data_IF_714673642984
#
_entry.id   IF_714673642984
#
_cell.length_a   1.000
_cell.length_b   1.000
_cell.length_c   1.000
_cell.angle_alpha   90.00
_cell.angle_beta   90.00
_cell.angle_gamma   90.00
#
_symmetry.space_group_name_H-M   'P 1'
#
loop_
_entity.id
_entity.type
_entity.pdbx_description
1 polymer ?
#
# COMPACT_ATOMS: atom_id res chain seq x y z
N UNK A 1 22.73 6.19 2.78
CA UNK A 1 21.52 5.76 1.38
C UNK A 1 20.84 5.66 2.09
N UNK A 2 19.20 6.67 1.91
CA UNK A 2 18.30 6.56 2.50
C UNK A 2 17.10 5.71 1.67
N UNK A 3 16.23 4.95 1.83
CA UNK A 3 15.39 3.78 0.99
C UNK A 3 14.09 3.77 1.76
N UNK A 4 13.06 4.03 0.89
CA UNK A 4 11.87 4.61 0.94
C UNK A 4 10.76 2.49 0.36
N UNK A 5 10.28 2.42 1.88
CA UNK A 5 9.26 1.40 1.28
C UNK A 5 7.55 1.78 1.43
N UNK A 6 6.91 1.37 0.63
CA UNK A 6 5.87 2.10 0.82
C UNK A 6 4.54 0.30 0.89
N UNK A 7 4.06 0.27 1.96
CA UNK A 7 3.44 -0.80 2.39
C UNK A 7 2.00 -0.44 2.49
N UNK A 8 1.08 -1.26 1.94
CA UNK A 8 -0.36 -1.01 1.73
C UNK A 8 -1.02 -2.12 2.87
N UNK A 9 -1.61 -1.77 3.98
CA UNK A 9 -2.56 -2.77 4.60
C UNK A 9 -1.82 -3.42 5.37
N UNK A 10 -0.44 -2.92 5.60
CA UNK A 10 0.58 -4.11 5.98
C UNK A 10 0.96 -3.39 7.34
N UNK A 11 2.51 -3.31 6.72
CA UNK A 11 3.69 -2.87 8.05
C UNK A 11 2.98 -1.32 8.03
N UNK A 12 3.33 -0.67 9.54
CA UNK A 12 3.43 -1.35 10.87
C UNK A 12 2.33 -1.99 11.64
N UNK A 13 1.05 -2.18 10.99
CA UNK A 13 0.27 -2.30 11.85
C UNK A 13 -0.65 -3.59 12.00
N UNK A 14 -0.42 -4.34 10.49
CA UNK A 14 -0.87 -5.94 10.42
C UNK A 14 0.19 -6.81 10.73
N UNK A 15 0.30 -7.91 11.44
CA UNK A 15 1.53 -8.93 11.79
C UNK A 15 1.08 -9.78 10.14
N UNK A 16 1.89 -10.51 9.91
CA UNK A 16 1.57 -11.21 8.91
C UNK A 16 3.29 -11.47 7.94
N UNK A 17 3.46 -11.83 6.97
CA UNK A 17 4.32 -12.46 6.29
C UNK A 17 4.96 -11.15 5.91
N UNK A 18 4.20 -10.08 4.89
CA UNK A 18 4.64 -9.67 4.81
C UNK A 18 5.64 -8.02 5.53
N UNK A 19 4.91 -7.97 6.65
CA UNK A 19 5.42 -7.16 8.07
C UNK A 19 6.23 -7.90 8.61
N UNK A 20 6.58 -9.06 8.81
CA UNK A 20 7.63 -10.04 8.88
C UNK A 20 8.90 -9.63 8.60
N UNK A 21 8.64 -9.83 6.93
CA UNK A 21 9.55 -9.47 6.08
C UNK A 21 10.45 -7.97 6.01
N UNK A 22 9.68 -7.36 5.68
CA UNK A 22 9.61 -5.76 5.98
C UNK A 22 11.03 -5.70 7.25
N UNK A 23 10.52 -6.48 8.33
CA UNK A 23 11.26 -5.77 9.48
C UNK A 23 12.14 -6.80 9.43
N UNK A 24 12.18 -7.50 8.82
CA UNK A 24 13.70 -8.58 8.61
C UNK A 24 14.19 -7.72 7.95
N UNK A 25 14.16 -7.47 6.60
CA UNK A 25 14.94 -6.57 5.99
C UNK A 25 15.61 -5.26 6.78
N UNK A 26 14.40 -4.72 7.06
CA UNK A 26 15.14 -3.37 8.23
C UNK A 26 16.26 -3.90 9.16
N UNK A 27 16.03 -4.65 10.15
CA UNK A 27 16.58 -5.44 10.88
C UNK A 27 17.85 -5.78 10.64
N UNK A 28 18.24 -6.52 8.99
CA UNK A 28 19.49 -7.00 8.36
C UNK A 28 20.25 -5.75 7.91
N UNK A 29 19.96 -4.76 7.55
CA UNK A 29 20.83 -3.99 6.34
C UNK A 29 20.98 -2.39 7.88
N UNK A 30 21.07 -2.84 8.63
CA UNK A 30 21.75 -1.68 9.98
C UNK A 30 22.11 -0.57 9.22
N UNK A 31 22.84 -0.91 8.29
CA UNK A 31 23.72 0.64 7.55
C UNK A 31 22.91 1.00 6.70
N UNK A 32 21.71 0.83 6.57
CA UNK A 32 20.64 1.52 5.40
C UNK A 32 19.50 1.86 6.46
N UNK A 33 19.57 3.62 6.30
CA UNK A 33 18.50 4.13 6.68
C UNK A 33 17.05 3.86 5.91
N UNK A 34 15.99 3.39 6.31
CA UNK A 34 14.56 3.19 5.84
C UNK A 34 13.72 4.19 6.31
N UNK A 35 12.76 4.56 5.37
CA UNK A 35 11.70 5.55 5.98
C UNK A 35 10.39 4.60 5.30
N UNK A 36 9.14 4.48 6.20
CA UNK A 36 8.23 3.65 5.69
C UNK A 36 6.74 4.41 5.24
N UNK A 37 6.21 3.81 4.10
CA UNK A 37 4.87 5.01 3.85
C UNK A 37 3.54 3.86 3.71
N UNK A 38 3.00 3.73 5.18
CA UNK A 38 1.73 3.13 5.36
C UNK A 38 0.72 3.37 4.73
N UNK A 39 0.39 2.83 3.85
CA UNK A 39 -1.13 2.84 3.03
C UNK A 39 -1.83 2.45 3.98
N UNK A 40 -3.01 2.48 4.63
CA UNK A 40 -4.23 2.29 6.02
C UNK A 40 -5.32 2.92 5.20
N UNK A 41 -6.19 2.01 5.70
CA UNK A 41 -7.90 2.55 5.56
C UNK A 41 -8.30 3.51 6.34
N UNK A 42 -8.40 3.45 7.61
CA UNK A 42 -8.85 4.49 8.63
C UNK A 42 -7.66 3.91 9.91
N UNK A 43 -8.06 5.39 10.40
CA UNK A 43 -7.51 5.67 11.86
C UNK A 43 -8.09 4.58 13.37
N UNK A 44 -9.49 4.26 12.92
CA UNK A 44 -10.13 3.67 13.95
C UNK A 44 -9.77 1.86 13.75
N UNK A 45 -9.25 1.84 12.32
CA UNK A 45 -8.82 0.09 12.13
C UNK A 45 -7.62 0.35 12.57
N UNK A 46 -7.32 0.79 12.16
CA UNK A 46 -5.75 1.16 12.27
C UNK A 46 -4.83 2.39 13.35
N UNK A 47 -5.18 1.72 14.24
CA UNK A 47 -4.35 2.98 15.50
C UNK A 47 -3.08 2.93 15.79
N UNK A 48 -2.78 1.60 16.13
CA UNK A 48 -1.58 1.49 16.68
C UNK A 48 -0.35 0.70 15.98
N UNK A 49 0.86 1.07 15.89
CA UNK A 49 1.69 -0.03 15.72
C UNK A 49 1.82 -1.23 16.44
N UNK A 50 1.80 -2.59 15.91
CA UNK A 50 1.78 -3.60 16.13
C UNK A 50 3.42 -4.54 15.96
N UNK A 51 3.70 -3.60 15.11
CA UNK A 51 5.09 -4.18 14.62
C UNK A 51 6.20 -3.76 15.08
N UNK A 52 7.08 -4.23 15.59
CA UNK A 52 8.17 -3.99 16.49
C UNK A 52 9.13 -3.01 15.22
N UNK A 53 9.36 -1.63 15.48
CA UNK A 53 10.17 -0.93 14.33
C UNK A 53 11.69 -1.04 14.94
N UNK A 54 12.56 -1.03 13.64
CA UNK A 54 13.71 -1.22 13.83
C UNK A 54 14.79 0.37 14.14
N UNK A 55 15.35 0.27 14.62
CA UNK A 55 16.11 2.22 14.76
C UNK A 55 16.73 2.36 13.88
N UNK A 56 16.84 1.61 12.58
CA UNK A 56 17.37 2.26 11.62
C UNK A 56 15.99 3.34 10.85
N UNK A 57 14.64 2.38 11.39
CA UNK A 57 13.44 3.08 10.63
C UNK A 57 13.84 4.48 10.65
N UNK A 58 14.13 5.66 10.29
CA UNK A 58 13.78 7.12 10.42
C UNK A 58 12.46 7.84 10.62
N UNK A 59 11.39 7.35 9.70
CA UNK A 59 10.18 7.94 9.85
C UNK A 59 9.38 6.69 9.42
N UNK A 60 7.95 6.78 9.65
CA UNK A 60 7.18 6.09 9.05
C UNK A 60 5.70 7.12 9.30
N UNK A 61 5.36 7.53 7.75
CA UNK A 61 4.24 7.84 7.49
C UNK A 61 3.28 7.30 7.25
N UNK A 62 1.82 7.12 7.68
CA UNK A 62 0.75 6.72 7.56
C UNK A 62 -0.19 7.47 6.43
N UNK A 63 -0.24 7.44 5.37
CA UNK A 63 -1.40 7.65 4.74
C UNK A 63 -3.01 7.36 4.77
N UNK A 64 -3.40 7.32 5.66
CA UNK A 64 -4.75 6.80 5.47
C UNK A 64 -6.01 7.67 4.69
N UNK A 65 -6.43 6.32 3.54
CA UNK A 65 -7.29 6.24 2.78
C UNK A 65 -8.79 7.08 3.40
N UNK A 66 -9.40 6.80 4.41
CA UNK A 66 -10.46 7.68 5.03
C UNK A 66 -10.35 8.92 5.11
N UNK A 67 -8.48 9.40 5.43
CA UNK A 67 -8.62 10.66 5.54
C UNK A 67 -8.84 11.99 4.45
N UNK A 68 -8.54 10.92 3.00
CA UNK A 68 -8.66 11.95 1.66
C UNK A 68 -9.82 12.10 1.64
N UNK A 69 -9.96 13.22 1.74
CA UNK A 69 -11.32 13.68 0.91
C UNK A 69 -10.80 13.66 -0.46
N UNK A 70 -11.41 12.62 -1.09
CA UNK A 70 -11.00 12.48 -2.54
C UNK A 70 -12.22 13.13 -2.74
N UNK A 71 -11.44 14.56 -3.40
CA UNK A 71 -12.53 15.88 -3.80
C UNK A 71 -13.37 15.26 -5.20
N UNK A 72 -14.01 15.87 -5.68
CA UNK A 72 -15.15 14.83 -6.63
C UNK A 72 -14.52 15.79 -7.82
N UNK A 73 -13.26 14.97 -7.91
CA UNK A 73 -12.70 15.40 -9.05
C UNK A 73 -11.88 13.98 -10.58
N UNK A 74 -13.09 12.83 -10.06
CA UNK A 74 -13.72 12.77 -11.48
C UNK A 74 -14.44 13.39 -12.40
N UNK A 75 -13.06 14.01 -13.83
CA UNK A 75 -13.60 14.18 -14.50
C UNK A 75 -14.65 13.22 -15.68
N UNK A 76 -15.54 13.33 -15.76
CA UNK A 76 -16.47 12.81 -16.41
C UNK A 76 -15.75 12.37 -17.63
N UNK A 77 -15.35 11.40 -18.01
CA UNK A 77 -14.46 10.65 -18.74
C UNK A 77 -15.82 10.07 -19.69
N UNK A 78 -15.41 10.24 -20.86
CA UNK A 78 -16.73 9.92 -21.66
C UNK A 78 -15.91 8.96 -22.89
N UNK A 79 -16.11 7.34 -22.26
CA UNK A 79 -15.41 6.59 -23.27
C UNK A 79 -16.04 6.49 -24.25
N UNK A 80 -15.53 6.03 -25.16
CA UNK A 80 -15.85 5.66 -26.67
C UNK A 80 -16.44 4.33 -26.25
N UNK A 81 -16.95 4.36 -27.88
CA UNK A 81 -17.82 2.29 -27.74
C UNK A 81 -16.56 1.83 -27.56
N UNK A 82 -15.73 1.75 -27.92
CA UNK A 82 -14.22 0.75 -28.33
C UNK A 82 -13.86 0.95 -27.00
N UNK A 83 -13.44 1.80 -26.43
CA UNK A 83 -12.77 2.08 -25.08
C UNK A 83 -13.31 1.41 -23.91
N UNK A 84 -14.77 1.28 -24.45
CA UNK A 84 -15.94 0.89 -22.91
C UNK A 84 -15.88 -0.43 -23.16
N UNK A 85 -16.04 -1.30 -24.41
CA UNK A 85 -15.96 -2.38 -24.59
C UNK A 85 -14.18 -3.16 -24.38
N UNK A 86 -13.01 -2.57 -24.57
CA UNK A 86 -11.87 -2.82 -24.22
C UNK A 86 -11.71 -2.42 -22.87
N UNK A 87 -12.36 -2.21 -22.00
CA UNK A 87 -12.27 -1.79 -20.26
C UNK A 87 -13.16 -3.03 -19.92
N UNK A 88 -14.33 -3.38 -20.32
CA UNK A 88 -15.19 -4.41 -20.17
C UNK A 88 -14.43 -5.66 -20.13
N UNK A 89 -13.97 -5.89 -21.52
CA UNK A 89 -12.59 -7.19 -21.62
C UNK A 89 -11.64 -7.32 -20.58
N UNK A 90 -11.31 -6.48 -19.85
CA UNK A 90 -9.87 -6.33 -18.91
C UNK A 90 -10.36 -6.59 -17.68
N UNK A 91 -12.06 -6.24 -17.24
CA UNK A 91 -12.14 -6.48 -15.99
C UNK A 91 -13.08 -7.66 -15.97
N UNK A 92 -13.64 -8.66 -16.86
CA UNK A 92 -14.36 -9.61 -16.98
C UNK A 92 -12.93 -10.75 -17.84
N UNK A 93 -11.82 -10.31 -17.77
CA UNK A 93 -10.86 -11.75 -18.03
C UNK A 93 -10.49 -11.83 -16.95
N UNK A 94 -11.84 -12.75 -15.82
CA UNK A 94 -11.75 -14.09 -14.82
C UNK A 94 -10.94 -15.27 -15.80
N UNK A 95 -9.44 -15.49 -14.47
CA UNK A 95 -9.07 -16.36 -14.84
C UNK A 95 -9.86 -17.56 -15.31
N UNK A 96 -10.16 -17.66 -17.02
CA UNK A 96 -10.18 -19.29 -17.11
C UNK A 96 -10.02 -19.18 -18.62
N UNK A 97 -8.37 -19.52 -18.79
CA UNK A 97 -7.76 -19.89 -19.39
C UNK A 97 -5.95 -20.43 -19.26
N UNK A 98 -5.85 -21.31 -18.22
CA UNK A 98 -4.60 -22.05 -17.98
C UNK A 98 -5.28 -23.84 -17.81
N UNK A 99 -5.18 -24.31 -19.74
CA UNK A 99 -5.21 -25.39 -19.12
C UNK A 99 -4.36 -26.02 -20.95
#
# INVERSE_FOLDING_TARGET
MRVCLICEGSYPYIPGGVSSWVRTLCSQFQDVEFVVWAIATTREEMPEYVCQIPENVREIRTLYLGDAAWGKSGRKIRLTREEKETLEGLMSDSVDDIN
#
